data_IF_488625269606
#
_entry.id   IF_488625269606
#
_cell.length_a   1.000
_cell.length_b   1.000
_cell.length_c   1.000
_cell.angle_alpha   90.00
_cell.angle_beta   90.00
_cell.angle_gamma   90.00
#
_symmetry.space_group_name_H-M   'P 1'
#
loop_
_entity.id
_entity.type
_entity.pdbx_description
1 polymer ?
#
# COMPACT_ATOMS: atom_id res chain seq x y z
N UNK A 1 -45.87 36.23 -34.33
CA UNK A 1 -45.51 35.13 -33.83
C UNK A 1 -46.32 33.80 -33.31
N UNK A 2 -46.47 33.45 -33.84
CA UNK A 2 -47.47 32.19 -32.74
C UNK A 2 -46.38 31.29 -31.56
N UNK A 3 -47.90 31.34 -30.70
CA UNK A 3 -46.87 30.61 -29.63
C UNK A 3 -46.87 29.15 -29.34
N UNK A 4 -46.70 28.54 -30.84
CA UNK A 4 -46.30 26.99 -30.61
C UNK A 4 -45.23 26.73 -31.17
N UNK A 5 -44.68 27.97 -32.05
CA UNK A 5 -43.45 27.91 -32.73
C UNK A 5 -42.66 28.62 -31.38
N UNK A 6 -43.06 29.25 -30.20
CA UNK A 6 -42.07 29.57 -28.67
C UNK A 6 -41.99 28.23 -28.11
N UNK A 7 -43.21 27.42 -27.98
CA UNK A 7 -43.08 26.53 -27.25
C UNK A 7 -41.89 25.15 -28.09
N UNK A 8 -42.14 25.07 -29.45
CA UNK A 8 -40.96 24.11 -29.92
C UNK A 8 -39.42 24.83 -29.59
N UNK A 9 -39.69 25.84 -29.71
CA UNK A 9 -38.29 26.35 -29.18
C UNK A 9 -37.19 26.27 -28.19
N UNK A 10 -37.99 26.21 -26.81
CA UNK A 10 -38.34 26.14 -25.47
C UNK A 10 -38.35 24.25 -25.43
N UNK A 11 -38.63 23.34 -25.94
CA UNK A 11 -38.56 21.90 -25.91
C UNK A 11 -36.98 21.63 -26.58
N UNK A 12 -37.12 22.57 -27.80
CA UNK A 12 -35.60 22.40 -28.23
C UNK A 12 -34.45 22.75 -27.62
N UNK A 13 -34.69 23.90 -26.64
CA UNK A 13 -33.30 24.19 -25.68
C UNK A 13 -33.47 23.21 -24.57
N UNK A 14 -34.25 23.19 -23.85
CA UNK A 14 -34.27 21.73 -22.76
C UNK A 14 -33.50 20.36 -23.47
N UNK A 15 -34.05 20.21 -24.39
CA UNK A 15 -33.40 19.09 -24.84
C UNK A 15 -32.13 19.68 -25.25
N UNK A 16 -31.34 20.42 -25.91
CA UNK A 16 -29.80 20.59 -25.82
C UNK A 16 -28.95 21.05 -24.44
N UNK A 17 -29.52 21.31 -23.69
CA UNK A 17 -29.42 21.63 -22.19
C UNK A 17 -29.31 20.16 -21.16
N UNK A 18 -30.15 18.90 -21.24
CA UNK A 18 -30.07 17.76 -20.97
C UNK A 18 -29.24 17.30 -21.97
N UNK A 19 -28.50 17.30 -23.45
CA UNK A 19 -27.77 16.58 -23.81
C UNK A 19 -26.41 17.10 -23.25
N UNK A 20 -25.96 18.35 -22.73
CA UNK A 20 -24.86 18.74 -22.39
C UNK A 20 -24.48 18.48 -20.92
N UNK A 21 -25.66 18.30 -19.95
CA UNK A 21 -25.31 18.34 -18.61
C UNK A 21 -25.18 16.73 -18.56
N UNK A 22 -25.60 15.81 -19.14
CA UNK A 22 -25.52 14.22 -19.44
C UNK A 22 -24.35 14.38 -20.02
N UNK A 23 -23.94 14.47 -21.06
CA UNK A 23 -22.81 14.25 -22.09
C UNK A 23 -21.40 14.59 -20.73
N UNK A 24 -21.52 15.85 -20.42
CA UNK A 24 -20.62 16.35 -19.04
C UNK A 24 -20.33 15.30 -18.11
N UNK A 25 -21.51 14.92 -17.06
CA UNK A 25 -21.69 13.96 -16.64
C UNK A 25 -21.23 12.69 -16.44
N UNK A 26 -20.97 12.39 -17.54
CA UNK A 26 -21.00 11.10 -18.14
C UNK A 26 -19.48 10.46 -18.22
N UNK A 27 -18.82 12.21 -18.79
CA UNK A 27 -17.28 11.94 -19.13
C UNK A 27 -16.65 12.29 -17.42
N UNK A 28 -17.21 13.00 -16.65
CA UNK A 28 -16.84 13.37 -15.19
C UNK A 28 -16.29 11.81 -14.53
N UNK A 29 -17.38 10.92 -14.70
CA UNK A 29 -17.82 9.84 -14.16
C UNK A 29 -16.96 8.37 -14.67
N UNK A 30 -16.45 8.67 -15.85
CA UNK A 30 -15.78 8.17 -16.51
C UNK A 30 -14.47 8.03 -16.36
N UNK A 31 -13.61 9.73 -16.13
CA UNK A 31 -12.81 9.92 -15.46
C UNK A 31 -12.25 9.49 -13.75
N UNK A 32 -13.34 9.87 -13.16
CA UNK A 32 -13.29 9.05 -12.01
C UNK A 32 -13.00 8.17 -11.74
N UNK A 33 -14.11 7.19 -12.15
CA UNK A 33 -13.71 5.63 -12.44
C UNK A 33 -12.35 4.47 -12.43
N UNK A 34 -11.89 5.68 -14.04
CA UNK A 34 -10.32 5.31 -14.19
C UNK A 34 -9.88 5.81 -13.03
N UNK A 35 -9.69 6.87 -12.70
CA UNK A 35 -8.40 7.30 -11.80
C UNK A 35 -8.67 6.21 -10.68
N UNK A 36 -10.08 5.76 -9.98
CA UNK A 36 -10.08 4.84 -8.76
C UNK A 36 -10.27 3.79 -8.88
N UNK A 37 -9.94 3.11 -10.31
CA UNK A 37 -9.41 1.99 -10.71
C UNK A 37 -7.90 2.42 -10.80
N UNK A 38 -7.38 2.78 -11.40
CA UNK A 38 -5.70 3.13 -11.48
C UNK A 38 -5.47 3.65 -9.93
N UNK A 39 -5.90 4.05 -9.08
CA UNK A 39 -5.61 4.21 -7.72
C UNK A 39 -5.86 2.86 -7.05
N UNK A 40 -7.14 2.13 -7.11
CA UNK A 40 -6.76 0.56 -6.75
C UNK A 40 -5.71 -0.17 -7.13
N UNK A 41 -5.44 -0.30 -8.23
CA UNK A 41 -4.46 -0.79 -8.58
C UNK A 41 -2.76 -0.26 -8.05
N UNK A 42 -2.56 1.05 -8.01
CA UNK A 42 -1.65 1.20 -7.08
C UNK A 42 -1.61 1.28 -5.67
N UNK A 43 -2.67 1.12 -4.91
CA UNK A 43 -2.71 0.94 -3.69
C UNK A 43 -2.66 -0.71 -3.03
N UNK A 44 -3.26 -1.25 -4.44
CA UNK A 44 -3.20 -2.88 -4.09
C UNK A 44 -2.40 -3.29 -4.17
N UNK A 45 -1.04 -2.88 -4.79
CA UNK A 45 0.37 -2.85 -4.70
C UNK A 45 0.42 -1.87 -3.42
N UNK A 46 0.91 -2.86 -2.57
CA UNK A 46 1.40 -2.57 -1.24
C UNK A 46 1.91 -2.24 -0.46
N UNK A 47 1.10 -2.27 0.96
CA UNK A 47 1.15 -1.04 2.09
C UNK A 47 2.97 -1.52 2.60
N UNK A 48 3.56 -2.48 2.51
CA UNK A 48 4.61 -2.81 2.93
C UNK A 48 6.04 -3.32 2.98
N UNK A 49 6.05 -2.86 1.16
CA UNK A 49 7.03 -3.04 0.11
C UNK A 49 6.70 -1.76 -0.66
N UNK A 50 7.32 -0.80 -0.21
CA UNK A 50 7.68 -0.22 -1.64
C UNK A 50 8.14 -0.43 -2.67
N UNK A 51 7.50 -0.83 -3.58
CA UNK A 51 7.56 -1.02 -5.65
C UNK A 51 7.27 0.20 -5.88
N UNK A 52 7.71 1.69 -5.41
CA UNK A 52 7.48 2.81 -5.53
C UNK A 52 8.72 3.22 -6.92
N UNK A 53 8.10 3.06 -8.47
CA UNK A 53 8.04 4.20 -8.97
C UNK A 53 7.54 5.62 -9.23
N UNK A 54 6.51 5.89 -8.02
CA UNK A 54 5.64 6.61 -7.85
C UNK A 54 6.63 7.85 -6.92
N UNK A 55 5.93 9.03 -6.72
CA UNK A 55 6.94 10.33 -6.02
C UNK A 55 6.76 9.91 -4.78
N UNK A 56 7.47 10.16 -4.17
CA UNK A 56 7.55 10.00 -2.56
C UNK A 56 6.74 10.93 -2.36
N UNK A 57 5.24 10.30 -1.67
CA UNK A 57 4.69 11.30 -1.02
C UNK A 57 4.72 11.93 0.47
N UNK A 58 5.70 12.72 0.48
CA UNK A 58 6.28 13.57 1.39
C UNK A 58 5.41 14.63 2.30
N UNK A 59 4.29 14.05 2.18
CA UNK A 59 3.28 14.30 3.37
C UNK A 59 3.17 14.44 5.05
N UNK A 60 3.92 13.07 5.27
CA UNK A 60 3.64 12.41 6.72
C UNK A 60 5.12 12.48 7.11
N UNK A 61 6.34 13.81 7.42
CA UNK A 61 6.84 13.64 8.21
C UNK A 61 8.48 13.42 7.58
N UNK A 62 9.48 13.95 8.22
CA UNK A 62 10.79 13.16 7.79
C UNK A 62 10.68 11.82 7.94
N UNK A 63 10.07 11.01 6.76
CA UNK A 63 10.64 9.76 6.84
C UNK A 63 12.04 9.03 6.69
N UNK A 64 12.68 8.88 6.72
CA UNK A 64 14.25 8.49 7.22
C UNK A 64 14.93 7.03 6.39
N UNK A 65 13.36 6.84 6.18
CA UNK A 65 13.63 5.25 5.72
C UNK A 65 14.24 4.10 6.73
N UNK A 66 14.71 4.43 7.94
CA UNK A 66 14.58 3.73 9.00
C UNK A 66 13.43 3.60 9.89
N UNK A 67 13.41 2.48 10.97
CA UNK A 67 12.90 2.14 12.16
C UNK A 67 13.78 2.20 13.32
N UNK A 68 12.90 2.23 14.18
CA UNK A 68 13.59 2.18 15.41
C UNK A 68 12.74 0.59 16.22
N UNK A 69 14.21 0.43 17.44
CA UNK A 69 13.65 -1.01 18.12
C UNK A 69 12.18 -1.07 18.26
N UNK A 70 11.31 -0.05 18.67
CA UNK A 70 9.69 0.11 18.69
C UNK A 70 8.93 -0.33 17.50
N UNK A 71 9.62 0.23 16.47
CA UNK A 71 8.66 0.15 14.99
C UNK A 71 8.92 -0.90 14.71
N UNK A 72 10.54 -1.82 14.78
CA UNK A 72 10.90 -3.12 14.64
C UNK A 72 9.86 -3.98 14.78
N UNK A 73 9.40 -4.05 16.58
CA UNK A 73 8.42 -4.71 16.96
C UNK A 73 6.76 -4.43 16.10
N UNK A 74 6.54 -3.23 16.32
CA UNK A 74 5.06 -3.25 15.49
C UNK A 74 5.09 -3.86 14.41
N UNK A 75 6.28 -3.80 13.39
CA UNK A 75 6.37 -4.43 11.95
C UNK A 75 5.46 -5.70 12.38
N UNK A 76 6.13 -6.69 12.75
CA UNK A 76 6.39 -8.14 13.34
C UNK A 76 4.28 -8.48 13.30
N UNK A 77 3.72 -7.41 14.02
CA UNK A 77 2.25 -7.45 15.04
C UNK A 77 1.33 -7.03 13.96
N UNK A 78 1.75 -6.16 12.94
CA UNK A 78 0.77 -5.35 12.14
C UNK A 78 0.75 -5.98 10.50
N UNK A 79 1.29 -7.75 10.38
CA UNK A 79 1.39 -7.97 8.94
C UNK A 79 0.19 -8.92 9.04
N UNK A 80 -0.19 -8.23 7.18
CA UNK A 80 -1.61 -9.23 6.79
C UNK A 80 -1.69 -10.14 5.63
N UNK A 81 -2.50 -10.13 5.10
CA UNK A 81 -2.75 -11.01 4.11
C UNK A 81 -2.01 -11.36 2.97
N UNK A 82 -1.46 -10.11 2.26
CA UNK A 82 -0.78 -9.62 1.33
C UNK A 82 0.73 -9.47 1.24
N UNK A 83 1.55 -10.00 2.72
CA UNK A 83 2.71 -10.09 2.64
C UNK A 83 3.40 -11.41 2.07
N UNK A 84 4.32 -11.19 1.57
CA UNK A 84 5.12 -12.24 1.01
C UNK A 84 5.72 -13.54 1.87
N UNK A 85 5.37 -14.93 0.89
CA UNK A 85 5.17 -16.21 1.56
C UNK A 85 6.66 -16.65 1.29
N UNK A 86 7.44 -17.31 1.89
CA UNK A 86 7.23 -17.60 3.47
C UNK A 86 7.65 -16.39 4.38
N UNK A 87 6.17 -15.69 5.10
CA UNK A 87 6.17 -14.49 5.73
C UNK A 87 7.54 -14.48 7.27
N UNK A 88 9.01 -14.70 6.72
CA UNK A 88 9.70 -14.66 7.21
C UNK A 88 10.45 -12.70 7.41
N UNK A 89 10.77 -12.74 8.89
CA UNK A 89 11.72 -11.78 8.59
C UNK A 89 12.69 -11.97 9.86
N UNK A 90 13.90 -11.44 8.97
CA UNK A 90 15.33 -11.74 9.65
C UNK A 90 15.86 -10.74 9.99
N UNK A 91 16.18 -10.46 11.35
CA UNK A 91 16.61 -9.52 12.50
C UNK A 91 18.04 -10.02 12.73
N UNK A 92 19.25 -9.10 11.90
CA UNK A 92 20.70 -9.82 12.73
C UNK A 92 20.91 -10.82 12.47
N UNK A 93 20.40 -11.62 11.12
CA UNK A 93 20.66 -13.02 10.74
C UNK A 93 19.97 -14.16 11.31
N UNK A 94 19.19 -13.57 12.29
CA UNK A 94 17.66 -14.48 13.20
C UNK A 94 16.75 -14.74 12.63
N UNK A 95 16.24 -16.21 12.30
CA UNK A 95 14.97 -15.86 11.05
C UNK A 95 13.86 -15.96 12.72
N UNK A 96 12.45 -15.11 12.23
CA UNK A 96 11.69 -15.06 13.04
C UNK A 96 10.32 -15.59 11.74
N UNK A 97 9.34 -16.27 11.94
CA UNK A 97 7.97 -16.96 11.40
C UNK A 97 7.18 -16.00 11.98
N UNK A 98 6.54 -15.61 10.66
CA UNK A 98 5.53 -14.75 10.98
C UNK A 98 4.16 -15.65 10.38
N UNK A 99 3.75 -16.22 11.54
CA UNK A 99 2.23 -17.13 11.12
C UNK A 99 0.68 -16.16 11.11
N UNK A 100 0.62 -15.80 10.17
CA UNK A 100 -0.64 -15.41 9.26
C UNK A 100 -2.17 -15.78 10.59
N UNK A 101 -2.13 -16.66 10.99
CA UNK A 101 -3.59 -17.26 12.16
C UNK A 101 -2.98 -16.40 13.35
N UNK A 102 -4.14 -15.40 13.25
CA UNK A 102 -4.64 -15.00 14.63
C UNK A 102 -4.17 -14.05 15.66
N UNK A 103 -4.69 -13.12 16.20
CA UNK A 103 -4.24 -12.48 17.24
C UNK A 103 -3.50 -12.87 18.32
N UNK A 104 -3.48 -14.40 18.07
CA UNK A 104 -2.96 -14.74 19.51
C UNK A 104 -1.14 -15.16 19.40
N UNK A 105 -0.99 -15.62 18.06
CA UNK A 105 0.29 -15.35 17.29
C UNK A 105 1.21 -14.02 17.37
N UNK A 106 0.45 -13.11 16.96
CA UNK A 106 1.09 -11.38 16.81
C UNK A 106 1.68 -11.59 18.08
N UNK A 107 0.94 -11.72 19.45
CA UNK A 107 1.86 -11.61 20.46
C UNK A 107 3.23 -12.21 20.37
N UNK A 108 3.09 -13.36 20.69
CA UNK A 108 4.68 -14.03 20.69
C UNK A 108 5.21 -13.88 19.76
N UNK A 109 5.17 -13.29 18.33
CA UNK A 109 6.27 -12.91 17.29
C UNK A 109 6.41 -11.73 17.49
N UNK A 110 5.79 -10.69 18.26
CA UNK A 110 6.31 -9.72 18.79
C UNK A 110 7.48 -10.09 20.05
N UNK A 111 6.97 -10.89 21.29
CA UNK A 111 8.13 -10.63 22.12
C UNK A 111 9.38 -11.60 21.10
N UNK A 112 9.23 -12.71 20.68
CA UNK A 112 10.44 -13.17 19.31
C UNK A 112 11.04 -11.68 19.48
N UNK A 113 10.52 -10.71 18.69
CA UNK A 113 11.07 -9.61 17.92
C UNK A 113 11.97 -8.52 19.05
N UNK A 114 10.88 -8.53 20.10
CA UNK A 114 11.37 -7.61 21.34
C UNK A 114 12.87 -8.52 21.54
N UNK A 115 13.09 -9.34 21.97
CA UNK A 115 13.78 -10.54 22.67
C UNK A 115 15.26 -10.41 21.67
N UNK A 116 15.12 -10.05 19.90
CA UNK A 116 16.00 -9.61 19.64
C UNK A 116 16.93 -8.27 19.64
N UNK A 117 15.71 -7.71 19.72
CA UNK A 117 16.42 -5.45 19.64
C UNK A 117 16.22 -5.35 21.44
N UNK A 118 15.70 -5.92 22.15
CA UNK A 118 15.64 -4.92 23.41
C UNK A 118 16.73 -4.76 24.00
N UNK A 119 18.20 -5.24 23.56
CA UNK A 119 19.04 -5.13 24.51
C UNK A 119 20.30 -4.04 23.65
N UNK A 120 19.19 -3.45 22.45
CA UNK A 120 20.34 -2.43 21.80
C UNK A 120 19.88 -0.79 21.85
N UNK A 121 20.53 -0.01 22.01
CA UNK A 121 20.48 0.98 22.37
C UNK A 121 19.07 2.09 21.67
N UNK A 122 18.55 2.58 22.46
CA UNK A 122 17.34 3.60 22.20
C UNK A 122 17.32 3.90 21.21
N UNK A 123 18.39 4.46 20.09
CA UNK A 123 18.69 5.36 19.34
C UNK A 123 19.43 4.43 17.70
N UNK A 124 19.27 3.11 18.31
CA UNK A 124 19.28 1.96 17.04
C UNK A 124 18.20 1.96 15.95
N UNK A 125 19.24 2.27 15.29
CA UNK A 125 18.22 2.46 13.65
C UNK A 125 18.00 1.08 12.46
N UNK A 126 17.13 0.73 12.08
CA UNK A 126 16.88 -0.80 11.16
C UNK A 126 16.81 -0.05 10.24
N UNK A 127 17.14 -0.90 8.69
CA UNK A 127 16.74 -0.55 7.77
C UNK A 127 16.12 -1.80 7.36
N UNK A 128 14.73 -1.51 6.92
CA UNK A 128 13.90 -3.03 6.07
C UNK A 128 14.07 -2.82 4.82
N UNK A 129 14.76 -4.21 4.10
CA UNK A 129 14.82 -4.87 2.92
C UNK A 129 13.99 -5.73 2.28
N UNK A 130 13.34 -5.65 1.23
CA UNK A 130 12.62 -6.91 0.96
C UNK A 130 13.71 -7.57 0.08
N UNK A 131 13.41 -8.81 0.35
CA UNK A 131 14.77 -9.99 -0.64
C UNK A 131 14.02 -11.14 -1.30
N UNK A 132 14.47 -11.39 -2.50
CA UNK A 132 13.58 -12.70 -2.65
C UNK A 132 14.91 -13.55 -4.10
N UNK A 133 14.57 -14.78 -4.11
CA UNK A 133 15.05 -15.31 -4.98
C UNK A 133 14.05 -16.02 -5.51
N UNK A 134 14.95 -16.13 -6.58
CA UNK A 134 14.08 -16.95 -7.93
C UNK A 134 14.93 -18.35 -8.55
N UNK A 135 13.82 -19.17 -9.18
CA UNK A 135 14.58 -20.65 -9.44
C UNK A 135 15.27 -19.86 -10.98
N UNK A 136 16.16 -21.00 -11.55
CA UNK A 136 16.84 -20.92 -12.82
C UNK A 136 15.49 -20.77 -14.06
N UNK A 137 14.76 -20.80 -13.51
CA UNK A 137 13.41 -20.55 -14.64
C UNK A 137 12.47 -19.39 -14.51
N UNK A 138 13.27 -18.36 -13.58
CA UNK A 138 12.59 -16.80 -13.72
C UNK A 138 11.30 -17.07 -12.09
N UNK A 139 10.90 -18.24 -12.03
CA UNK A 139 9.84 -18.39 -10.85
C UNK A 139 10.45 -17.83 -9.90
N UNK A 140 9.16 -17.73 -8.71
CA UNK A 140 9.73 -17.28 -7.44
C UNK A 140 10.00 -18.38 -6.18
N UNK A 141 10.98 -18.82 -5.71
CA UNK A 141 11.94 -19.49 -4.91
C UNK A 141 11.75 -19.36 -3.79
N UNK A 142 11.59 -17.80 -3.12
CA UNK A 142 11.74 -17.73 -1.80
C UNK A 142 11.96 -16.15 -1.67
N UNK A 143 10.92 -15.47 -0.58
CA UNK A 143 10.69 -14.15 -0.49
C UNK A 143 10.50 -14.19 1.33
N UNK A 144 11.40 -12.58 1.51
CA UNK A 144 11.49 -12.67 2.86
C UNK A 144 11.73 -10.89 3.27
N UNK A 145 11.70 -10.25 4.46
CA UNK A 145 12.14 -9.10 4.73
C UNK A 145 13.51 -9.01 5.48
N UNK A 146 14.49 -8.38 5.19
CA UNK A 146 15.66 -8.36 6.13
C UNK A 146 15.59 -6.94 7.00
N UNK A 147 15.60 -6.97 7.86
CA UNK A 147 16.34 -5.82 8.95
C UNK A 147 17.54 -5.98 9.56
N UNK A 148 18.08 -4.66 9.22
CA UNK A 148 19.43 -4.69 9.75
C UNK A 148 20.03 -3.39 10.16
N UNK A 149 20.65 -3.69 11.30
CA UNK A 149 21.14 -2.65 11.63
C UNK A 149 21.67 -1.68 11.19
N UNK A 150 21.50 -0.58 10.97
CA UNK A 150 22.40 0.76 10.28
C UNK A 150 23.23 1.40 11.82
N UNK A 151 24.45 0.97 11.40
CA UNK A 151 25.70 1.53 12.36
C UNK A 151 25.82 3.48 12.45
#
# INVERSE_FOLDING_TARGET
>A
MNRQALELLDIALVTIIIGLITSTSLANLYKDYRKVLENNYSYMDDKNTGKNKGFLINEYGTYDGTLSKLEVVLVSQIQDENMPNPRKIIINGLDVDIPFTYKEYAFECGQNVWLMVRNQPDNARYSLNYKFQTNGDGTLKDEYYTMNKID
#
